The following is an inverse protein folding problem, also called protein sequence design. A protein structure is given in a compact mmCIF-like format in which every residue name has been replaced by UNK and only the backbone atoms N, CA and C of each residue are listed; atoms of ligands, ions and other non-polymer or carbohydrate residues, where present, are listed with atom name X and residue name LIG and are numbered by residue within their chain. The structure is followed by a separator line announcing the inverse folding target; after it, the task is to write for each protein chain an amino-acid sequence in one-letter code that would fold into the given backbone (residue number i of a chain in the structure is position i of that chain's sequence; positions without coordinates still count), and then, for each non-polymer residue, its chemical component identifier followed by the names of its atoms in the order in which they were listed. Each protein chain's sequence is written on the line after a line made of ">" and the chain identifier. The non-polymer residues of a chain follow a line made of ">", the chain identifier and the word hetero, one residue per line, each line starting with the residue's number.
data_IF_050668440335
#
_entry.id   IF_050668440335
#
_cell.length_a   1.000
_cell.length_b   1.000
_cell.length_c   1.000
_cell.angle_alpha   90.00
_cell.angle_beta   90.00
_cell.angle_gamma   90.00
#
_symmetry.space_group_name_H-M   'P 1'
#
loop_
_entity.id
_entity.type
_entity.pdbx_description
1 polymer ?
#
# COMPACT_ATOMS: atom_id res chain seq x y z
N UNK A 1 25.27 -15.29 -7.01
CA UNK A 1 26.26 -14.29 -6.93
C UNK A 1 25.30 -13.41 -5.99
N UNK A 2 26.17 -12.23 -5.77
CA UNK A 2 25.33 -11.11 -5.25
C UNK A 2 25.47 -10.24 -6.24
N UNK A 3 23.99 -9.43 -6.28
CA UNK A 3 23.74 -8.44 -7.42
C UNK A 3 24.75 -7.06 -6.89
N UNK A 4 25.14 -6.92 -8.82
CA UNK A 4 25.88 -5.85 -8.88
C UNK A 4 24.68 -4.37 -8.77
N UNK A 5 25.25 -3.40 -8.24
CA UNK A 5 24.87 -1.89 -8.32
C UNK A 5 25.13 -1.12 -10.10
N UNK A 6 23.59 -1.39 -10.51
CA UNK A 6 23.67 -0.49 -11.70
C UNK A 6 23.14 1.14 -11.07
N UNK A 7 23.86 2.15 -11.20
CA UNK A 7 23.45 3.66 -11.26
C UNK A 7 22.29 3.86 -11.71
N UNK A 8 21.97 4.92 -10.85
CA UNK A 8 20.40 5.57 -11.78
C UNK A 8 20.77 5.84 -12.83
N UNK A 9 22.13 6.13 -13.40
CA UNK A 9 22.85 7.20 -14.90
C UNK A 9 23.18 6.01 -15.83
N UNK A 10 23.31 5.12 -15.10
CA UNK A 10 23.76 4.08 -16.15
C UNK A 10 21.83 3.37 -16.82
N UNK A 11 21.58 3.52 -16.04
CA UNK A 11 20.08 3.04 -16.23
C UNK A 11 19.02 3.60 -17.21
N UNK A 12 19.54 4.98 -17.37
CA UNK A 12 18.57 6.33 -17.93
C UNK A 12 19.41 6.18 -19.17
N UNK A 13 20.95 6.00 -19.33
CA UNK A 13 21.20 5.72 -20.68
C UNK A 13 20.78 4.02 -21.20
N UNK A 14 20.95 3.08 -20.73
CA UNK A 14 20.49 2.27 -21.22
C UNK A 14 19.19 2.13 -21.66
N UNK A 15 18.35 2.86 -21.11
CA UNK A 15 16.78 3.53 -21.26
C UNK A 15 17.08 4.15 -22.92
N UNK A 16 17.41 5.72 -23.10
CA UNK A 16 17.29 6.29 -23.89
C UNK A 16 18.10 5.64 -25.11
N UNK A 17 19.46 4.76 -24.99
CA UNK A 17 19.76 3.98 -25.87
C UNK A 17 18.84 3.23 -26.85
N UNK A 18 18.40 1.91 -25.62
CA UNK A 18 17.45 0.72 -25.84
C UNK A 18 16.17 1.45 -26.80
N UNK A 19 15.28 2.55 -26.50
CA UNK A 19 14.64 3.13 -27.54
C UNK A 19 15.05 3.25 -28.67
N UNK A 20 15.99 3.92 -28.54
CA UNK A 20 16.64 4.97 -30.21
C UNK A 20 17.19 3.27 -30.78
N UNK A 21 17.56 2.39 -29.87
CA UNK A 21 17.16 1.00 -31.02
C UNK A 21 16.20 0.06 -31.57
N UNK A 22 15.87 0.42 -30.89
CA UNK A 22 14.31 -0.44 -31.28
C UNK A 22 13.01 0.39 -31.40
N UNK A 23 12.79 1.80 -31.65
CA UNK A 23 11.89 2.98 -31.76
C UNK A 23 12.31 3.17 -32.91
N UNK A 24 13.64 3.95 -32.82
CA UNK A 24 14.11 5.30 -34.19
C UNK A 24 14.57 4.58 -35.33
N UNK A 25 14.38 3.66 -35.96
CA UNK A 25 14.37 2.86 -36.96
C UNK A 25 13.94 1.56 -37.21
N UNK A 26 12.81 1.60 -36.54
CA UNK A 26 11.92 0.24 -36.46
C UNK A 26 10.51 0.20 -36.92
N UNK A 27 9.49 -0.88 -36.70
CA UNK A 27 8.14 -1.37 -37.05
C UNK A 27 7.45 -0.40 -35.96
N UNK A 28 8.35 -0.10 -34.28
CA UNK A 28 7.88 0.18 -33.57
C UNK A 28 8.18 1.82 -33.41
N UNK A 29 7.11 2.55 -32.54
CA UNK A 29 6.97 3.33 -32.84
C UNK A 29 6.42 4.33 -31.17
N UNK A 30 7.10 5.03 -30.35
CA UNK A 30 7.07 5.55 -29.41
C UNK A 30 5.85 6.69 -29.87
N UNK A 31 5.01 6.51 -29.00
CA UNK A 31 3.93 7.65 -29.26
C UNK A 31 3.39 8.89 -28.01
N UNK A 32 3.01 10.09 -28.33
CA UNK A 32 3.50 11.05 -27.39
C UNK A 32 2.39 10.87 -26.69
N UNK A 33 1.78 10.07 -25.70
CA UNK A 33 0.99 8.83 -25.04
C UNK A 33 1.77 8.37 -24.42
N UNK A 34 3.00 7.62 -24.80
CA UNK A 34 4.05 6.65 -23.85
C UNK A 34 4.95 7.70 -22.78
N UNK A 35 5.06 8.89 -23.56
CA UNK A 35 6.56 9.50 -22.81
C UNK A 35 5.80 9.98 -21.53
N UNK A 36 4.91 10.21 -20.77
CA UNK A 36 4.97 10.43 -19.55
C UNK A 36 5.07 9.17 -18.77
N UNK A 37 4.61 7.52 -18.96
CA UNK A 37 4.81 6.66 -18.45
C UNK A 37 6.50 6.61 -18.56
N UNK A 38 7.04 7.11 -19.64
CA UNK A 38 9.06 6.95 -19.92
C UNK A 38 9.15 7.67 -18.79
N UNK A 39 8.87 9.25 -18.76
CA UNK A 39 9.80 10.38 -18.29
C UNK A 39 9.73 9.83 -16.59
N UNK A 40 8.40 9.39 -16.35
CA UNK A 40 8.35 8.51 -14.77
C UNK A 40 9.15 8.20 -14.63
N UNK A 41 9.25 6.38 -15.38
CA UNK A 41 10.12 5.66 -14.91
C UNK A 41 11.62 6.01 -15.12
N UNK A 42 11.85 7.06 -15.71
CA UNK A 42 13.48 7.62 -16.09
C UNK A 42 13.91 8.35 -14.86
N UNK A 43 12.90 9.31 -14.36
CA UNK A 43 13.05 9.85 -13.28
C UNK A 43 13.62 9.15 -11.76
N UNK A 44 12.69 7.78 -12.10
CA UNK A 44 12.26 7.82 -10.45
C UNK A 44 13.52 6.63 -10.18
N UNK A 45 14.39 7.13 -9.34
CA UNK A 45 15.77 5.72 -8.94
C UNK A 45 14.84 5.11 -8.00
N UNK A 46 15.75 3.91 -8.12
CA UNK A 46 15.04 2.81 -7.14
C UNK A 46 16.35 1.78 -7.60
N UNK A 47 17.65 2.17 -7.36
CA UNK A 47 19.23 1.24 -7.63
C UNK A 47 19.69 1.22 -5.85
N UNK A 48 18.98 1.86 -5.10
CA UNK A 48 19.13 1.71 -4.02
C UNK A 48 18.42 0.41 -3.09
N UNK A 49 17.62 -0.19 -3.96
CA UNK A 49 17.15 -1.36 -3.21
C UNK A 49 18.14 -2.48 -3.82
N UNK A 50 18.72 -2.77 -4.59
CA UNK A 50 19.83 -3.60 -4.87
C UNK A 50 20.80 -3.42 -3.89
N UNK A 51 21.00 -2.57 -3.14
CA UNK A 51 21.84 -1.83 -1.85
C UNK A 51 20.86 -2.79 -0.73
N UNK A 52 19.80 -2.71 -1.10
CA UNK A 52 19.48 -2.55 0.42
C UNK A 52 18.80 -4.11 0.02
N UNK A 53 19.16 -4.81 -0.32
CA UNK A 53 18.58 -6.64 -0.79
C UNK A 53 19.83 -7.36 -0.80
N UNK A 54 21.04 -6.77 -1.11
CA UNK A 54 22.53 -7.31 -1.44
C UNK A 54 22.70 -8.19 -0.38
N UNK A 55 22.32 -8.14 0.95
CA UNK A 55 22.42 -9.60 1.54
C UNK A 55 21.45 -10.50 2.03
N UNK A 56 20.65 -10.48 1.34
CA UNK A 56 19.64 -11.51 0.81
C UNK A 56 19.45 -12.44 -0.34
N UNK A 57 20.90 -12.01 -0.88
CA UNK A 57 21.56 -12.67 -1.86
C UNK A 57 22.72 -13.75 -1.76
N UNK A 58 22.74 -14.61 -2.05
CA UNK A 58 24.02 -15.65 -1.77
C UNK A 58 25.16 -15.08 -2.60
N UNK A 59 26.25 -15.69 -1.70
CA UNK A 59 27.45 -15.22 -2.63
C UNK A 59 27.89 -16.57 -3.77
N UNK A 60 26.96 -17.33 -4.04
CA UNK A 60 27.18 -18.47 -4.97
C UNK A 60 25.74 -18.86 -5.47
N UNK A 61 26.33 -19.60 -7.07
CA UNK A 61 24.82 -19.44 -7.36
C UNK A 61 24.55 -18.54 -8.58
N UNK A 62 23.92 -18.58 -9.60
CA UNK A 62 23.10 -17.78 -10.96
C UNK A 62 23.88 -16.32 -10.65
N UNK A 63 23.88 -15.58 -11.51
CA UNK A 63 23.86 -14.14 -11.61
C UNK A 63 22.73 -13.66 -11.22
N UNK A 64 22.40 -12.52 -10.20
CA UNK A 64 20.77 -12.26 -10.20
C UNK A 64 20.36 -11.87 -10.81
N UNK A 65 18.98 -11.13 -11.45
CA UNK A 65 18.78 -10.05 -11.91
C UNK A 65 18.53 -9.22 -10.92
N UNK A 66 19.20 -7.84 -11.64
CA UNK A 66 19.24 -6.62 -11.23
C UNK A 66 17.84 -6.50 -10.28
N UNK A 67 17.66 -5.82 -8.71
CA UNK A 67 16.59 -5.47 -7.82
C UNK A 67 16.29 -4.95 -8.52
N UNK A 68 17.14 -3.41 -8.68
CA UNK A 68 16.13 -2.22 -9.14
C UNK A 68 15.32 -2.58 -10.73
N UNK A 69 15.66 -2.98 -11.42
CA UNK A 69 14.83 -3.43 -12.51
C UNK A 69 13.53 -4.40 -12.23
N UNK A 70 13.73 -5.43 -11.40
CA UNK A 70 12.39 -5.87 -10.22
C UNK A 70 11.49 -5.32 -10.03
N UNK A 71 12.37 -4.72 -9.27
CA UNK A 71 11.10 -3.60 -8.42
C UNK A 71 10.28 -2.49 -9.54
N UNK A 72 11.23 -1.67 -10.64
CA UNK A 72 10.99 -1.06 -11.95
C UNK A 72 9.70 -1.87 -12.31
N UNK A 73 9.92 -3.29 -12.76
CA UNK A 73 9.19 -3.62 -14.00
C UNK A 73 8.06 -4.62 -13.21
N UNK A 74 7.78 -4.58 -11.71
CA UNK A 74 6.85 -4.72 -10.47
C UNK A 74 5.61 -3.22 -10.81
N UNK A 75 6.45 -2.13 -10.69
CA UNK A 75 5.75 -1.31 -10.44
C UNK A 75 5.22 -1.28 -11.50
N UNK A 76 5.82 -1.01 -13.17
CA UNK A 76 5.39 -0.70 -14.07
C UNK A 76 4.13 -1.59 -14.29
N UNK A 77 3.76 -2.93 -14.36
CA UNK A 77 3.00 -3.42 -14.32
C UNK A 77 1.53 -3.31 -13.59
N UNK A 78 2.24 -2.71 -12.26
CA UNK A 78 0.56 -1.91 -11.87
C UNK A 78 0.26 -0.80 -11.99
N UNK A 79 0.70 -0.43 -12.37
CA UNK A 79 0.68 1.06 -13.71
C UNK A 79 -0.08 1.27 -14.52
N UNK A 80 0.28 0.10 -15.47
CA UNK A 80 0.10 0.15 -16.56
C UNK A 80 -1.28 -0.86 -17.24
N UNK A 81 -1.00 -2.31 -16.46
CA UNK A 81 -1.73 -3.30 -16.40
C UNK A 81 -1.95 -4.34 -15.07
N UNK A 82 -2.40 -3.70 -14.56
CA UNK A 82 -2.97 -3.65 -12.74
C UNK A 82 -4.27 -5.75 -12.96
N UNK A 83 -5.06 -5.68 -14.23
CA UNK A 83 -6.06 -6.48 -13.87
C UNK A 83 -5.42 -7.94 -14.66
N UNK A 84 -3.80 -7.44 -14.96
CA UNK A 84 -3.29 -9.10 -15.64
C UNK A 84 -2.71 -9.95 -14.50
N UNK A 85 -2.29 -10.69 -14.41
CA UNK A 85 -1.31 -11.61 -13.36
C UNK A 85 0.20 -11.63 -13.68
N UNK A 86 1.02 -11.62 -12.93
CA UNK A 86 2.37 -11.72 -13.03
C UNK A 86 2.71 -12.71 -14.31
N UNK A 87 2.36 -13.99 -14.73
CA UNK A 87 2.49 -14.65 -15.82
C UNK A 87 2.54 -13.99 -17.27
N UNK A 88 1.08 -13.19 -17.00
CA UNK A 88 0.70 -12.69 -18.35
C UNK A 88 1.62 -10.95 -18.03
N UNK A 89 1.64 -11.14 -17.53
CA UNK A 89 3.12 -9.83 -17.42
C UNK A 89 4.27 -10.28 -18.12
N UNK A 90 4.87 -11.17 -17.77
CA UNK A 90 6.42 -11.41 -18.55
C UNK A 90 5.84 -11.54 -19.78
N UNK A 91 4.79 -12.47 -19.98
CA UNK A 91 4.33 -12.71 -21.45
C UNK A 91 4.13 -11.06 -22.78
N UNK A 92 3.70 -10.11 -21.33
CA UNK A 92 3.36 -8.56 -22.12
C UNK A 92 4.76 -8.47 -22.25
N UNK A 93 5.93 -8.28 -21.43
CA UNK A 93 6.97 -7.78 -21.39
C UNK A 93 7.75 -8.78 -22.81
N UNK A 94 7.39 -10.01 -23.00
CA UNK A 94 8.15 -10.45 -24.20
C UNK A 94 7.48 -10.04 -25.81
N UNK A 95 6.11 -9.60 -25.77
CA UNK A 95 5.16 -8.97 -26.58
C UNK A 95 5.85 -7.71 -27.11
N UNK A 96 6.15 -6.79 -26.07
CA UNK A 96 6.00 -5.54 -25.97
C UNK A 96 7.36 -4.95 -25.57
N UNK A 97 8.84 -4.88 -26.33
CA UNK A 97 9.78 -4.52 -25.88
C UNK A 97 9.86 -3.45 -25.08
N UNK A 98 9.45 -2.12 -25.29
CA UNK A 98 9.02 -0.91 -24.49
C UNK A 98 8.58 -1.35 -23.25
N UNK A 99 8.07 -2.27 -22.64
CA UNK A 99 8.07 -2.76 -21.22
C UNK A 99 9.19 -3.38 -20.51
N UNK A 100 10.12 -4.52 -21.97
CA UNK A 100 11.02 -4.88 -21.16
C UNK A 100 12.05 -3.53 -21.12
N UNK A 101 12.68 -2.47 -21.49
CA UNK A 101 13.17 -1.43 -21.70
C UNK A 101 12.72 -0.53 -20.89
N UNK A 102 11.72 -0.12 -20.27
CA UNK A 102 11.40 0.47 -19.20
C UNK A 102 11.66 -0.35 -17.67
N UNK A 103 11.36 -1.77 -17.47
CA UNK A 103 11.90 -2.25 -16.83
C UNK A 103 13.45 -2.39 -16.52
N UNK A 104 14.44 -2.16 -17.64
CA UNK A 104 15.59 -1.56 -17.06
C UNK A 104 16.27 -3.29 -18.37
N UNK A 105 15.72 -4.02 -18.43
CA UNK A 105 15.73 -5.31 -19.45
C UNK A 105 16.57 -4.76 -20.22
N UNK A 106 16.87 -6.11 -21.05
CA UNK A 106 16.97 -6.16 -22.81
C UNK A 106 15.71 -7.16 -23.15
N UNK A 107 15.37 -6.52 -24.23
CA UNK A 107 14.04 -7.40 -24.85
C UNK A 107 14.94 -8.68 -25.35
N UNK A 108 14.32 -9.61 -24.67
CA UNK A 108 14.50 -11.11 -25.08
C UNK A 108 15.18 -11.80 -24.33
N UNK A 109 15.97 -11.25 -23.24
CA UNK A 109 16.77 -11.45 -22.56
C UNK A 109 15.29 -11.07 -20.75
N UNK A 110 14.63 -11.82 -20.35
CA UNK A 110 13.65 -11.34 -19.40
C UNK A 110 13.50 -12.45 -18.18
N UNK A 111 13.51 -11.67 -16.82
CA UNK A 111 12.98 -12.88 -15.77
C UNK A 111 11.82 -13.54 -15.61
N UNK A 112 12.26 -14.93 -15.20
CA UNK A 112 11.05 -15.66 -15.24
C UNK A 112 10.04 -15.27 -14.35
N UNK A 113 9.05 -15.89 -14.27
CA UNK A 113 8.24 -15.89 -13.37
C UNK A 113 8.59 -15.86 -11.87
N UNK A 114 9.24 -16.83 -11.80
CA UNK A 114 9.64 -17.91 -10.17
C UNK A 114 10.67 -16.36 -9.98
N UNK A 115 11.36 -16.29 -10.76
CA UNK A 115 12.93 -14.79 -10.98
C UNK A 115 11.97 -13.75 -9.51
N UNK A 116 10.02 -13.42 -9.87
CA UNK A 116 9.73 -12.32 -9.33
C UNK A 116 9.32 -12.91 -7.89
N UNK A 117 8.97 -14.08 -7.47
CA UNK A 117 8.16 -14.65 -6.39
C UNK A 117 10.16 -14.71 -5.23
N UNK A 118 11.24 -14.86 -6.00
CA UNK A 118 11.67 -14.92 -5.32
C UNK A 118 12.48 -13.21 -4.83
N UNK A 119 12.36 -12.60 -5.56
CA UNK A 119 12.15 -11.36 -5.37
C UNK A 119 11.47 -10.35 -4.46
N UNK A 120 10.24 -11.26 -4.61
CA UNK A 120 9.25 -10.41 -3.31
C UNK A 120 9.47 -11.23 -2.22
N UNK A 121 9.70 -12.53 -2.02
CA UNK A 121 10.41 -13.16 -0.76
C UNK A 121 11.67 -12.72 -0.23
N UNK A 122 12.45 -11.89 -1.36
CA UNK A 122 13.82 -11.07 -0.28
C UNK A 122 13.20 -9.74 0.42
N UNK A 123 12.15 -9.05 -0.35
CA UNK A 123 11.45 -7.93 -0.27
C UNK A 123 10.45 -8.45 1.43
N UNK A 124 9.91 -8.73 1.34
CA UNK A 124 9.32 -10.06 2.63
C UNK A 124 10.09 -9.73 3.78
N UNK A 125 11.13 -10.23 4.00
CA UNK A 125 12.68 -10.34 4.55
C UNK A 125 12.10 -11.62 5.51
N UNK A 126 11.01 -12.45 5.43
CA UNK A 126 10.58 -13.63 6.53
C UNK A 126 10.61 -14.43 5.87
N UNK A 127 10.55 -15.77 6.81
CA UNK A 127 10.72 -16.96 6.62
C UNK A 127 8.79 -17.75 6.84
N UNK A 128 8.34 -16.67 7.65
CA UNK A 128 6.94 -17.31 8.27
C UNK A 128 6.63 -16.65 6.77
N UNK A 129 4.71 -17.73 6.67
CA UNK A 129 4.15 -17.49 5.69
C UNK A 129 3.55 -16.66 6.09
N UNK A 130 3.19 -15.49 4.80
CA UNK A 130 2.84 -14.09 4.90
C UNK A 130 0.98 -14.58 5.18
N UNK A 131 0.64 -15.55 4.24
CA UNK A 131 -1.13 -16.16 4.17
C UNK A 131 -1.24 -16.39 5.52
N UNK A 132 -2.44 -16.96 6.04
CA UNK A 132 -3.20 -18.08 6.63
C UNK A 132 -3.65 -19.14 6.44
N UNK A 133 -3.53 -20.28 6.74
CA UNK A 133 -4.14 -21.76 6.27
C UNK A 133 -5.35 -21.58 5.56
N UNK A 134 -5.33 -22.56 4.41
CA UNK A 134 -6.65 -22.05 3.61
C UNK A 134 -7.28 -22.49 4.36
N UNK A 135 -7.46 -23.90 4.76
CA UNK A 135 -8.56 -24.67 5.55
C UNK A 135 -8.47 -24.31 6.74
N UNK A 136 -10.13 -23.36 7.22
CA UNK A 136 -9.70 -22.57 8.23
C UNK A 136 -11.96 -23.09 8.89
N UNK A 137 -11.89 -22.64 9.99
CA UNK A 137 -13.46 -22.61 10.22
C UNK A 137 -14.36 -22.03 9.59
N UNK A 138 -16.13 -22.54 9.26
CA UNK A 138 -16.67 -22.04 8.60
C UNK A 138 -16.78 -20.33 9.11
N UNK A 139 -16.62 -19.15 7.83
CA UNK A 139 -17.12 -17.71 8.80
C UNK A 139 -18.75 -17.38 8.56
N UNK A 140 -19.29 -17.57 10.04
CA UNK A 140 -20.51 -17.92 10.16
C UNK A 140 -21.31 -16.34 10.68
N UNK A 141 -19.87 -15.63 10.53
CA UNK A 141 -20.84 -14.16 10.67
C UNK A 141 -20.46 -12.62 10.16
N UNK A 142 -21.24 -12.02 9.20
CA UNK A 142 -20.53 -10.70 9.03
C UNK A 142 -20.30 -9.60 9.96
N UNK A 143 -19.69 -8.49 10.55
CA UNK A 143 -19.44 -7.68 11.20
C UNK A 143 -21.49 -7.15 11.48
N UNK A 144 -21.33 -6.56 12.40
CA UNK A 144 -22.73 -5.86 12.55
C UNK A 144 -23.07 -4.36 11.95
N UNK A 145 -23.98 -4.25 10.88
CA UNK A 145 -24.18 -3.12 10.25
C UNK A 145 -23.84 -1.62 11.45
N UNK A 146 -23.72 -0.66 10.88
CA UNK A 146 -24.00 0.68 11.45
C UNK A 146 -25.38 1.60 11.00
N UNK A 147 -25.41 2.18 11.85
CA UNK A 147 -26.43 3.08 11.16
C UNK A 147 -26.14 3.78 10.35
N UNK A 148 -27.10 4.53 9.50
CA UNK A 148 -26.45 5.06 8.07
C UNK A 148 -25.91 6.41 8.79
N UNK A 149 -24.63 6.75 7.96
CA UNK A 149 -23.50 7.69 8.80
C UNK A 149 -22.54 7.36 9.54
N UNK A 150 -23.50 5.81 10.38
CA UNK A 150 -22.79 5.73 11.52
C UNK A 150 -21.51 4.05 11.29
N UNK A 151 -20.13 4.61 11.72
CA UNK A 151 -19.47 2.75 11.14
C UNK A 151 -20.13 1.41 12.11
N UNK A 152 -19.94 0.55 11.55
CA UNK A 152 -20.40 -0.25 12.84
C UNK A 152 -19.37 -0.80 14.46
N UNK A 153 -20.44 -0.66 14.73
CA UNK A 153 -20.10 -0.70 16.29
C UNK A 153 -18.90 -1.81 16.48
N UNK A 154 -17.72 -2.03 17.73
CA UNK A 154 -16.91 -2.40 17.64
C UNK A 154 -17.54 -3.86 18.09
N UNK A 155 -16.64 -5.05 18.09
CA UNK A 155 -17.38 -6.24 18.38
C UNK A 155 -17.76 -6.76 19.27
N UNK A 156 -16.60 -5.59 20.65
CA UNK A 156 -16.62 -6.19 22.33
C UNK A 156 -16.46 -4.62 23.08
N UNK A 157 -17.02 -4.35 24.00
CA UNK A 157 -17.29 -2.75 24.78
C UNK A 157 -15.76 -3.34 25.60
N UNK A 158 -14.78 -1.99 25.56
CA UNK A 158 -14.25 -1.79 26.05
C UNK A 158 -12.91 -2.42 25.44
N UNK A 159 -12.92 -2.72 23.91
CA UNK A 159 -11.63 -3.54 22.89
C UNK A 159 -10.76 -2.67 23.21
N UNK A 160 -11.19 -1.15 22.30
CA UNK A 160 -10.47 0.40 22.31
C UNK A 160 -9.40 0.71 23.47
N UNK A 161 -9.98 0.28 24.68
CA UNK A 161 -9.08 0.72 26.07
C UNK A 161 -8.50 -0.16 26.02
N UNK A 162 -8.97 -1.42 26.14
CA UNK A 162 -7.82 -2.38 26.22
C UNK A 162 -6.56 -2.43 25.19
N UNK A 163 -6.88 -2.39 24.19
CA UNK A 163 -5.70 -2.39 23.38
C UNK A 163 -4.79 -0.94 23.44
N UNK A 164 -5.56 0.38 23.71
CA UNK A 164 -4.60 1.00 24.26
C UNK A 164 -3.89 0.87 25.60
N UNK A 165 -4.55 0.28 26.50
CA UNK A 165 -3.42 0.12 27.80
C UNK A 165 -2.47 -1.11 27.58
N UNK A 166 -2.81 -1.95 26.61
CA UNK A 166 -1.81 -3.07 26.26
C UNK A 166 -0.63 -2.44 25.38
N UNK A 167 -1.17 -1.51 24.56
CA UNK A 167 -0.25 -1.15 23.72
C UNK A 167 1.28 0.23 24.42
N UNK A 168 0.26 0.56 25.37
CA UNK A 168 1.17 1.57 25.98
C UNK A 168 2.00 1.06 27.01
N UNK A 169 1.83 0.03 27.83
CA UNK A 169 2.54 -1.50 28.41
C UNK A 169 3.56 -2.16 27.77
N UNK A 170 3.69 -1.81 26.36
CA UNK A 170 4.70 -2.54 25.69
C UNK A 170 5.01 -1.62 24.35
N UNK A 171 5.18 -0.36 24.79
CA UNK A 171 5.19 1.15 24.00
C UNK A 171 6.69 0.32 23.40
N UNK A 172 7.57 0.08 24.18
CA UNK A 172 9.34 0.23 23.95
C UNK A 172 9.52 -1.51 23.93
N UNK A 173 8.37 -2.09 23.35
CA UNK A 173 8.35 -3.34 22.85
C UNK A 173 8.38 -2.96 20.97
N UNK A 174 9.90 -2.51 20.24
CA UNK A 174 9.92 -3.07 18.47
C UNK A 174 10.03 -4.42 18.08
N UNK A 175 8.71 -4.89 17.92
CA UNK A 175 8.26 -6.08 16.87
C UNK A 175 8.75 -5.33 15.28
N UNK A 176 9.55 -6.95 15.11
CA UNK A 176 10.35 -6.57 13.55
C UNK A 176 8.68 -7.15 12.77
N UNK A 177 8.52 -6.36 11.54
CA UNK A 177 7.57 -6.75 10.82
C UNK A 177 7.95 -7.38 9.81
N UNK A 178 7.39 -8.04 8.94
CA UNK A 178 8.42 -8.41 7.43
C UNK A 178 7.69 -7.71 6.68
N UNK A 179 7.28 -6.51 6.83
CA UNK A 179 7.37 -5.35 6.18
C UNK A 179 8.11 -4.21 6.00
N UNK A 180 8.98 -4.13 7.34
CA UNK A 180 9.63 -3.62 7.98
C UNK A 180 11.31 -2.70 6.77
N UNK A 181 11.31 -4.12 5.85
CA UNK A 181 12.44 -3.57 4.48
C UNK A 181 11.71 -2.56 3.70
N UNK A 182 10.49 -3.46 3.58
CA UNK A 182 9.71 -2.37 2.08
C UNK A 182 9.13 -0.98 3.04
N UNK A 183 8.73 -0.89 4.30
CA UNK A 183 8.83 0.63 4.45
C UNK A 183 10.00 1.52 5.23
N UNK A 184 11.31 0.91 5.31
CA UNK A 184 12.52 1.82 5.42
C UNK A 184 12.85 1.69 3.62
N UNK A 185 12.28 1.14 2.96
CA UNK A 185 12.52 1.95 0.84
C UNK A 185 11.90 2.66 1.18
N UNK A 186 10.70 2.62 1.82
CA UNK A 186 9.26 3.40 0.95
C UNK A 186 10.11 4.86 1.99
N UNK A 187 9.98 4.86 3.10
CA UNK A 187 10.80 5.62 3.73
C UNK A 187 11.95 6.38 3.39
N UNK A 188 13.17 6.10 2.82
CA UNK A 188 14.37 6.38 2.50
C UNK A 188 14.32 6.86 0.96
N UNK A 189 13.48 6.53 0.18
CA UNK A 189 13.76 6.25 -1.41
C UNK A 189 12.67 6.99 -2.26
N UNK A 190 11.41 7.48 -1.08
CA UNK A 190 10.53 7.98 -1.44
C UNK A 190 9.80 8.99 -0.71
N UNK A 191 9.46 8.97 0.77
CA UNK A 191 9.55 10.16 1.44
C UNK A 191 10.53 10.71 1.76
N UNK A 192 11.62 10.41 1.99
CA UNK A 192 12.79 11.40 2.07
C UNK A 192 12.97 12.69 1.23
N UNK A 193 12.86 11.76 -0.03
CA UNK A 193 12.86 12.62 -1.37
C UNK A 193 12.13 13.47 -1.69
N UNK A 194 10.50 13.33 -0.82
CA UNK A 194 9.34 13.88 -1.32
C UNK A 194 9.20 15.25 -0.07
N UNK A 195 9.94 15.13 1.30
CA UNK A 195 10.05 15.78 2.12
C UNK A 195 11.16 17.00 1.75
N UNK A 196 12.58 16.54 1.28
CA UNK A 196 13.18 17.32 0.68
C UNK A 196 12.59 18.67 -0.29
N UNK A 197 11.95 17.87 -1.38
CA UNK A 197 10.95 18.10 -2.28
C UNK A 197 10.23 19.59 -1.47
N UNK A 198 10.23 19.40 -0.12
CA UNK A 198 8.99 20.15 0.35
C UNK A 198 7.02 19.68 0.16
N UNK A 199 7.16 18.28 -0.56
CA UNK A 199 5.94 18.09 -0.74
C UNK A 199 5.11 17.44 0.01
N UNK A 200 5.96 16.74 1.38
CA UNK A 200 5.24 16.51 2.49
C UNK A 200 4.61 17.72 3.90
N UNK A 201 4.85 19.10 3.32
CA UNK A 201 4.51 20.20 3.96
C UNK A 201 5.67 20.24 5.13
N UNK A 202 5.78 20.99 6.33
CA UNK A 202 6.86 21.38 7.45
C UNK A 202 6.72 19.80 8.17
N UNK A 203 8.21 19.34 7.91
CA UNK A 203 8.82 18.19 8.53
C UNK A 203 8.60 17.73 10.10
N UNK A 204 9.24 19.08 10.91
CA UNK A 204 9.29 19.30 12.87
C UNK A 204 8.16 19.43 12.83
N UNK A 205 6.94 19.68 12.00
CA UNK A 205 5.50 19.80 12.53
C UNK A 205 4.33 19.40 12.19
N UNK A 206 4.74 17.99 11.83
CA UNK A 206 3.49 17.48 10.22
C UNK A 206 2.02 17.21 11.01
N UNK A 207 1.08 17.49 10.28
CA UNK A 207 -0.59 17.28 10.30
C UNK A 207 -0.25 15.83 9.84
N UNK A 208 -1.02 15.18 10.20
CA UNK A 208 -1.11 13.93 9.51
C UNK A 208 -2.61 13.61 9.75
N UNK A 209 -3.25 12.95 9.00
CA UNK A 209 -4.93 12.34 9.01
C UNK A 209 -4.71 10.55 9.42
N UNK A 210 -5.52 10.34 9.67
CA UNK A 210 -5.64 8.42 9.77
C UNK A 210 -7.07 8.64 8.93
N UNK A 211 -7.09 7.57 8.22
CA UNK A 211 -8.36 6.97 7.89
C UNK A 211 -8.17 5.29 7.21
N UNK A 212 -9.33 5.17 6.98
CA UNK A 212 -9.83 3.70 6.62
C UNK A 212 -10.51 3.74 5.21
N UNK A 213 -9.73 2.61 4.71
CA UNK A 213 -10.67 2.56 2.88
C UNK A 213 -10.59 1.20 2.70
N UNK A 214 -11.93 1.00 2.17
CA UNK A 214 -12.25 -0.92 1.95
C UNK A 214 -11.80 -1.25 0.52
N UNK A 215 -10.49 -1.99 0.65
CA UNK A 215 -10.12 -2.75 -0.52
C UNK A 215 -11.39 -4.05 -0.67
N UNK A 216 -11.86 -4.04 -1.91
CA UNK A 216 -12.66 -5.06 -2.30
C UNK A 216 -12.20 -5.78 -3.22
N UNK A 217 -11.98 -7.53 -2.84
CA UNK A 217 -10.97 -8.65 -3.29
C UNK A 217 -12.36 -8.87 -4.14
N UNK A 218 -13.73 -9.49 -3.81
CA UNK A 218 -14.97 -9.91 -4.36
C UNK A 218 -16.09 -9.73 -3.58
N UNK A 219 -16.93 -10.23 -4.12
CA UNK A 219 -18.49 -9.47 -4.42
C UNK A 219 -18.66 -10.34 -2.75
N UNK A 220 -18.09 -12.01 -2.71
CA UNK A 220 -18.66 -12.96 -1.74
C UNK A 220 -17.49 -14.04 -1.36
N UNK A 221 -17.40 -14.20 -0.40
CA UNK A 221 -16.11 -15.47 0.17
C UNK A 221 -15.94 -16.52 -0.80
N UNK A 222 -14.96 -16.97 -1.40
CA UNK A 222 -15.08 -17.72 -2.24
C UNK A 222 -14.43 -19.03 -1.35
N UNK A 223 -15.06 -20.18 -1.17
CA UNK A 223 -15.09 -21.08 -0.25
C UNK A 223 -14.84 -22.66 -0.46
N UNK A 224 -14.67 -23.88 -0.54
CA UNK A 224 -15.15 -24.99 -1.50
C UNK A 224 -15.24 -25.67 0.08
N UNK A 225 -16.31 -26.28 0.24
CA UNK A 225 -16.69 -27.72 1.52
C UNK A 225 -15.61 -28.45 1.78
N UNK A 226 -14.84 -29.06 3.14
CA UNK A 226 -14.60 -30.14 3.21
C UNK A 226 -15.33 -31.53 4.14
N UNK A 227 -16.61 -31.89 3.62
CA UNK A 227 -17.52 -32.31 4.20
C UNK A 227 -18.25 -32.40 3.29
N UNK A 228 -19.10 -33.70 3.58
CA UNK A 228 -20.10 -34.04 2.49
C UNK A 228 -21.59 -33.79 3.07
N UNK A 229 -21.79 -33.33 4.37
CA UNK A 229 -22.80 -32.66 5.02
C UNK A 229 -24.45 -32.44 4.47
N UNK A 230 -23.52 -31.61 3.08
CA UNK A 230 -25.22 -31.25 2.10
C UNK A 230 -25.48 -31.85 1.16
N UNK A 231 -24.72 -33.42 0.67
CA UNK A 231 -25.37 -34.13 0.28
C UNK A 231 -25.81 -34.92 0.86
N UNK A 232 -25.60 -35.01 2.05
CA UNK A 232 -26.40 -35.84 3.08
C UNK A 232 -27.50 -35.54 3.83
N UNK A 233 -28.04 -33.86 3.28
CA UNK A 233 -29.54 -33.33 3.83
C UNK A 233 -29.08 -32.49 4.64
N UNK A 234 -28.10 -32.35 5.40
CA UNK A 234 -27.13 -31.44 6.66
C UNK A 234 -26.62 -30.41 5.52
N UNK A 235 -27.86 -29.03 5.74
CA UNK A 235 -27.79 -28.05 5.05
C UNK A 235 -26.72 -26.91 5.65
N UNK A 236 -26.54 -26.85 7.13
CA UNK A 236 -26.06 -26.01 8.05
C UNK A 236 -25.41 -26.62 9.00
N UNK A 237 -23.95 -27.46 8.45
CA UNK A 237 -22.68 -27.96 8.80
C UNK A 237 -21.58 -26.98 9.21
N UNK A 238 -21.35 -26.66 10.37
CA UNK A 238 -20.14 -25.97 11.12
C UNK A 238 -18.37 -26.37 10.41
N UNK A 239 -18.35 -27.51 9.77
CA UNK A 239 -17.40 -27.98 9.44
C UNK A 239 -16.51 -27.02 8.84
N UNK A 240 -14.97 -27.22 8.58
CA UNK A 240 -14.13 -26.18 7.90
C UNK A 240 -14.16 -25.92 6.68
N UNK A 241 -13.81 -24.60 6.03
CA UNK A 241 -13.60 -24.30 4.48
C UNK A 241 -12.34 -24.37 4.08
N UNK A 242 -12.09 -24.66 2.59
CA UNK A 242 -11.12 -24.14 2.13
C UNK A 242 -11.51 -22.69 1.46
N UNK A 243 -10.21 -21.61 2.05
CA UNK A 243 -10.56 -20.81 1.47
C UNK A 243 -9.94 -20.43 0.34
N UNK A 244 -10.10 -19.67 -0.65
CA UNK A 244 -9.05 -18.82 -2.01
C UNK A 244 -8.02 -17.99 -1.65
N UNK A 245 -8.85 -17.29 -0.45
CA UNK A 245 -8.21 -16.09 0.33
C UNK A 245 -8.79 -16.54 1.73
N UNK A 246 -7.48 -16.74 2.69
CA UNK A 246 -7.71 -17.29 4.33
C UNK A 246 -8.28 -15.83 4.75
N UNK A 247 -7.27 -14.83 4.38
CA UNK A 247 -6.83 -13.50 4.90
C UNK A 247 -7.70 -12.45 5.05
N UNK A 248 -8.75 -12.69 3.72
CA UNK A 248 -9.89 -11.70 3.33
C UNK A 248 -11.01 -11.93 4.12
N UNK A 249 -12.02 -10.73 5.08
CA UNK A 249 -12.96 -11.41 5.47
C UNK A 249 -14.24 -10.43 4.92
N UNK A 250 -14.82 -10.52 5.38
CA UNK A 250 -16.31 -9.53 4.99
C UNK A 250 -16.19 -8.27 6.32
N UNK A 251 -16.36 -6.45 5.78
CA UNK A 251 -16.62 -5.34 6.35
C UNK A 251 -17.96 -4.60 5.90
N UNK A 252 -18.20 -3.67 7.15
CA UNK A 252 -19.28 -2.73 6.71
C UNK A 252 -18.39 -1.61 6.25
N UNK A 253 -19.14 -1.23 4.85
CA UNK A 253 -19.02 0.24 4.26
C UNK A 253 -19.76 0.70 4.68
N UNK A 254 -19.96 2.12 5.35
CA UNK A 254 -19.99 3.06 6.08
C UNK A 254 -21.10 4.20 5.27
N UNK A 255 -20.36 5.10 4.25
CA UNK A 255 -20.60 5.57 3.35
C UNK A 255 -20.96 4.77 1.84
N UNK A 256 -20.69 3.33 1.28
CA UNK A 256 -21.91 3.22 0.41
C UNK A 256 -22.90 2.12 1.48
N UNK A 257 -23.18 2.09 2.37
CA UNK A 257 -24.15 1.36 2.87
C UNK A 257 -24.36 -0.43 2.76
N UNK A 258 -22.87 -0.82 2.26
CA UNK A 258 -23.04 -2.22 1.82
C UNK A 258 -21.90 -2.95 2.66
N UNK A 259 -22.02 -4.40 2.58
CA UNK A 259 -21.03 -5.06 2.86
C UNK A 259 -19.77 -5.28 1.97
N UNK A 260 -19.39 -5.67 2.01
CA UNK A 260 -17.93 -5.90 1.13
C UNK A 260 -17.09 -6.84 2.12
N UNK A 261 -16.14 -7.89 0.96
CA UNK A 261 -15.41 -8.83 0.82
C UNK A 261 -13.96 -8.61 0.27
N UNK A 262 -12.63 -8.44 1.43
CA UNK A 262 -11.52 -8.51 1.08
C UNK A 262 -10.63 -7.85 2.04
N UNK A 263 -10.36 -6.49 2.12
CA UNK A 263 -9.21 -6.16 3.02
C UNK A 263 -9.73 -4.52 3.81
N UNK A 264 -8.97 -4.11 4.84
CA UNK A 264 -9.11 -2.54 5.26
C UNK A 264 -7.93 -1.95 4.83
N UNK A 265 -7.56 -0.78 3.81
CA UNK A 265 -6.22 -0.37 4.05
C UNK A 265 -6.53 0.86 5.16
N UNK A 266 -5.54 0.96 6.19
CA UNK A 266 -5.80 2.00 7.23
C UNK A 266 -4.48 2.49 6.58
N UNK A 267 -4.69 4.19 5.83
CA UNK A 267 -3.57 4.87 5.62
C UNK A 267 -3.05 6.29 6.89
N UNK A 268 -1.94 6.39 7.20
CA UNK A 268 -1.63 7.81 7.99
C UNK A 268 -0.86 8.59 6.69
N UNK A 269 -1.66 9.41 6.25
CA UNK A 269 -1.42 10.77 5.23
C UNK A 269 -0.60 11.56 5.80
N UNK A 270 0.44 12.95 5.19
CA UNK A 270 0.80 14.25 5.21
C UNK A 270 -0.54 15.19 5.07
N UNK A 271 -1.58 15.96 5.60
CA UNK A 271 -2.60 16.39 5.22
C UNK A 271 -1.80 18.14 5.19
N UNK A 272 -1.12 18.57 5.24
CA UNK A 272 -0.12 19.65 4.64
C UNK A 272 0.90 19.52 3.24
N UNK A 273 0.69 18.47 2.92
CA UNK A 273 0.62 18.17 1.73
C UNK A 273 -0.57 18.35 0.75
N UNK A 274 0.21 18.92 -0.42
CA UNK A 274 -0.60 19.59 -1.55
C UNK A 274 -1.80 18.05 -2.23
N UNK A 275 -1.08 17.01 -2.08
CA UNK A 275 -1.59 15.89 -2.77
C UNK A 275 -1.79 14.89 -1.59
N UNK A 276 -1.71 15.22 -0.26
CA UNK A 276 -2.30 14.24 1.11
C UNK A 276 -1.67 13.02 0.94
N UNK A 277 -0.19 13.37 1.05
CA UNK A 277 0.45 12.13 0.22
C UNK A 277 0.48 10.66 1.30
N UNK A 278 0.29 9.61 0.83
CA UNK A 278 0.78 8.54 2.10
C UNK A 278 2.08 8.46 2.92
N UNK A 279 1.61 8.32 4.15
CA UNK A 279 2.91 7.83 4.88
C UNK A 279 2.93 6.92 5.64
N UNK A 280 2.12 6.27 5.75
CA UNK A 280 2.24 4.90 6.58
C UNK A 280 0.64 3.88 5.86
N UNK A 281 0.52 2.82 5.06
CA UNK A 281 -0.16 2.13 4.51
C UNK A 281 -0.08 1.03 5.31
N UNK A 282 -1.25 0.88 6.03
CA UNK A 282 -1.48 -0.74 6.72
C UNK A 282 -2.95 -1.51 6.39
N UNK A 283 -2.60 -2.58 5.66
CA UNK A 283 -3.46 -3.79 5.40
C UNK A 283 -4.02 -4.28 6.63
N UNK A 284 -5.67 -4.35 6.62
CA UNK A 284 -5.86 -4.99 7.70
C UNK A 284 -6.76 -6.09 7.16
N UNK A 285 -7.50 -6.68 8.09
CA UNK A 285 -8.76 -7.58 7.44
C UNK A 285 -10.02 -6.86 7.26
N UNK A 286 -10.73 -7.04 6.33
CA UNK A 286 -12.24 -5.83 6.02
C UNK A 286 -12.76 -5.33 7.31
N UNK A 287 -12.85 -6.67 8.21
CA UNK A 287 -14.02 -6.95 9.31
C UNK A 287 -13.26 -6.02 10.52
N UNK A 288 -11.90 -4.98 10.55
CA UNK A 288 -11.44 -4.12 11.64
C UNK A 288 -11.73 -3.13 11.64
N UNK A 289 -12.53 -2.77 12.77
CA UNK A 289 -12.82 -1.52 12.85
C UNK A 289 -11.73 -0.07 12.87
N UNK A 290 -11.90 1.20 12.52
CA UNK A 290 -11.29 2.13 12.14
C UNK A 290 -10.61 2.50 13.17
N UNK A 291 -10.79 2.47 14.40
CA UNK A 291 -10.18 2.89 15.88
C UNK A 291 -9.16 1.74 16.47
N UNK A 292 -9.58 0.41 16.04
CA UNK A 292 -8.50 -0.48 16.34
C UNK A 292 -7.32 -0.42 14.97
N UNK A 293 -7.73 0.04 13.43
CA UNK A 293 -6.73 0.21 12.70
C UNK A 293 -5.95 1.24 13.38
N UNK A 294 -6.48 2.58 13.83
CA UNK A 294 -5.61 3.89 14.00
C UNK A 294 -4.20 3.16 15.25
N UNK A 295 -5.12 2.55 16.19
CA UNK A 295 -4.21 2.79 17.71
C UNK A 295 -3.09 1.83 17.02
N UNK A 296 -3.21 0.41 16.40
CA UNK A 296 -2.18 -0.23 15.61
C UNK A 296 -1.25 0.73 15.12
N UNK A 297 -1.98 1.64 14.00
CA UNK A 297 -0.73 1.62 12.58
C UNK A 297 -0.29 2.85 13.65
N UNK A 298 -0.77 3.64 13.92
CA UNK A 298 -0.04 5.20 15.11
C UNK A 298 1.12 4.84 15.64
N UNK A 299 1.15 3.70 16.08
CA UNK A 299 2.38 2.71 17.50
C UNK A 299 3.09 2.35 16.53
N UNK A 300 2.90 1.98 15.40
CA UNK A 300 3.54 1.06 14.21
C UNK A 300 4.15 1.85 13.70
N UNK A 301 3.95 3.21 13.02
CA UNK A 301 3.75 4.01 12.67
C UNK A 301 5.24 4.56 13.27
N UNK A 302 4.71 5.51 14.31
CA UNK A 302 5.88 6.12 15.28
C UNK A 302 6.78 5.23 15.26
N UNK A 303 6.90 4.05 15.40
CA UNK A 303 8.41 3.07 16.15
C UNK A 303 9.23 2.80 14.56
N UNK A 304 9.13 3.19 13.38
CA UNK A 304 9.58 3.23 12.38
C UNK A 304 10.03 4.60 11.40
N UNK A 305 8.80 5.89 11.29
CA UNK A 305 8.90 6.63 11.09
C UNK A 305 9.94 8.05 11.54
N UNK A 306 10.99 7.91 10.65
CA UNK A 306 11.98 8.72 11.32
C UNK A 306 12.32 10.37 10.43
N UNK A 307 11.47 10.82 9.78
CA UNK A 307 11.88 11.83 8.84
C UNK A 307 10.87 13.22 9.42
N UNK A 308 10.73 13.13 10.67
CA UNK A 308 10.03 14.24 11.74
C UNK A 308 9.31 14.15 12.49
N UNK A 309 8.32 15.23 13.05
CA UNK A 309 7.82 14.75 14.12
C UNK A 309 6.16 15.10 13.77
N UNK A 310 5.42 13.99 14.61
CA UNK A 310 3.57 14.62 14.40
C UNK A 310 3.31 15.83 15.07
N UNK A 311 2.85 16.50 14.70
CA UNK A 311 1.95 17.72 15.32
C UNK A 311 1.03 17.50 15.45
N UNK A 312 0.31 17.19 14.98
CA UNK A 312 -1.29 17.19 14.75
C UNK A 312 -1.79 15.75 13.91
N UNK A 313 -2.65 15.40 14.40
CA UNK A 313 -3.68 14.16 13.92
C UNK A 313 -4.90 14.23 13.37
N UNK A 314 -5.31 14.68 11.99
CA UNK A 314 -6.81 14.62 11.87
C UNK A 314 -7.47 13.56 12.23
N UNK A 315 -8.41 13.35 12.20
CA UNK A 315 -9.49 12.20 12.49
C UNK A 315 -10.88 12.51 12.38
N UNK A 316 -11.55 11.66 11.85
CA UNK A 316 -13.36 11.11 12.10
C UNK A 316 -13.91 10.80 12.83
N UNK A 317 -15.03 11.30 13.18
CA UNK A 317 -15.54 10.42 14.77
C UNK A 317 -15.44 8.93 14.81
N UNK A 318 -15.25 8.37 13.86
CA UNK A 318 -15.13 6.98 13.90
C UNK A 318 -13.70 6.19 14.77
N UNK A 319 -12.37 7.57 15.45
CA UNK A 319 -12.25 7.01 16.53
C UNK A 319 -11.97 8.34 17.37
N UNK A 320 -13.46 8.81 17.67
CA UNK A 320 -13.54 9.54 18.74
C UNK A 320 -14.04 8.49 19.85
N UNK A 321 -12.79 8.44 21.12
CA UNK A 321 -12.51 7.19 22.28
C UNK A 321 -11.66 8.35 23.05
N UNK A 322 -11.81 8.33 24.21
CA UNK A 322 -11.04 8.91 25.24
C UNK A 322 -9.65 8.10 25.31
N UNK A 323 -9.88 6.61 24.90
CA UNK A 323 -8.70 5.46 25.07
C UNK A 323 -7.70 6.13 24.24
N UNK A 324 -8.31 7.01 22.75
CA UNK A 324 -7.47 7.14 21.50
C UNK A 324 -6.87 8.75 21.98
N UNK A 325 -7.66 9.25 22.63
CA UNK A 325 -6.83 10.14 23.25
C UNK A 325 -5.48 10.72 24.00
N UNK A 326 -5.87 9.45 25.05
CA UNK A 326 -4.94 9.38 26.08
C UNK A 326 -3.79 8.53 25.19
N UNK A 327 -3.83 7.91 24.57
CA UNK A 327 -2.88 7.48 23.39
C UNK A 327 -1.71 8.03 22.86
N UNK A 328 -2.39 9.00 22.06
CA UNK A 328 -1.77 10.04 21.08
C UNK A 328 -1.35 11.39 22.67
N UNK A 329 -1.96 11.66 23.19
CA UNK A 329 -0.98 12.26 24.08
C UNK A 329 0.35 11.55 24.79
N UNK A 330 0.33 10.72 24.81
CA UNK A 330 1.15 10.05 25.62
C UNK A 330 2.28 9.73 24.71
N UNK A 331 2.01 9.43 23.53
CA UNK A 331 2.91 9.04 22.06
C UNK A 331 3.97 10.37 22.19
N UNK A 332 3.06 11.75 22.26
CA UNK A 332 4.12 13.00 22.18
C UNK A 332 4.11 13.59 23.64
N UNK A 333 4.20 12.97 25.00
CA UNK A 333 4.96 13.71 25.95
C UNK A 333 5.98 13.03 26.75
N UNK A 334 6.53 11.87 25.98
CA UNK A 334 8.21 11.40 25.99
C UNK A 334 8.95 12.07 25.97
N UNK A 335 9.56 12.85 26.77
CA UNK A 335 10.62 14.06 25.72
C UNK A 335 12.20 13.20 25.31
N UNK A 336 11.99 11.92 25.67
CA UNK A 336 13.17 11.04 25.47
C UNK A 336 12.62 10.18 23.47
N UNK A 337 11.63 10.90 22.88
CA UNK A 337 10.87 10.05 21.42
C UNK A 337 9.65 11.45 20.96
N UNK A 338 9.58 12.91 21.40
CA UNK A 338 9.21 13.85 20.51
C UNK A 338 9.33 15.07 21.76
N UNK A 339 9.16 16.32 21.04
CA UNK A 339 9.30 17.83 21.83
C UNK A 339 8.38 18.71 21.05
N UNK A 340 6.67 18.30 21.54
CA UNK A 340 5.76 19.80 21.49
C UNK A 340 4.59 19.14 21.37
N UNK A 341 3.37 19.30 22.62
CA UNK A 341 2.20 19.47 22.92
C UNK A 341 1.74 19.50 21.75
N UNK A 342 0.64 18.28 21.39
CA UNK A 342 -0.62 18.51 20.18
C UNK A 342 -1.62 18.92 20.47
N UNK A 343 -2.42 20.17 19.73
CA UNK A 343 -3.24 20.56 19.80
C UNK A 343 -4.13 19.98 18.48
N UNK A 344 -5.08 18.87 19.50
CA UNK A 344 -6.02 18.12 18.85
C UNK A 344 -7.48 19.38 18.29
N UNK A 345 -7.65 19.20 16.99
CA UNK A 345 -8.81 19.44 16.32
C UNK A 345 -9.66 18.80 15.44
N UNK A 346 -11.23 18.56 16.89
CA UNK A 346 -12.02 17.92 16.17
C UNK A 346 -12.93 18.67 15.37
N UNK A 347 -12.86 18.26 13.36
CA UNK A 347 -14.01 18.80 12.49
C UNK A 347 -15.23 17.82 12.98
N UNK A 348 -15.79 18.64 13.81
CA UNK A 348 -16.91 18.53 13.96
C UNK A 348 -17.85 18.83 12.61
N UNK A 349 -17.61 18.00 11.37
CA UNK A 349 -18.73 18.17 10.64
C UNK A 349 -20.21 17.99 10.43
N UNK A 350 -21.00 18.66 11.24
CA UNK A 350 -22.41 18.85 11.47
C UNK A 350 -22.96 18.95 9.96
N UNK A 351 -23.26 17.63 9.36
CA UNK A 351 -24.49 17.21 8.31
C UNK A 351 -25.68 18.36 8.84
N UNK A 352 -25.45 19.79 8.54
CA UNK A 352 -26.69 20.13 8.20
C UNK A 352 -27.08 19.76 6.99
N UNK A 353 -28.51 19.25 7.36
CA UNK A 353 -29.68 18.57 5.63
C UNK A 353 -29.45 20.09 4.88
N UNK A 354 -28.68 20.38 3.91
CA UNK A 354 -29.04 20.79 2.96
C UNK A 354 -28.36 20.25 1.64
N UNK A 355 -29.02 20.38 0.63
CA UNK A 355 -29.08 19.41 -0.53
C UNK A 355 -28.17 19.86 -1.53
N UNK A 356 -26.72 19.59 -1.41
CA UNK A 356 -25.65 20.06 -2.39
C UNK A 356 -25.44 18.93 -3.30
N UNK A 357 -26.44 19.48 -4.81
CA UNK A 357 -26.09 18.88 -6.02
C UNK A 357 -24.56 18.23 -5.89
N UNK A 358 -24.60 17.51 -6.43
CA UNK A 358 -23.39 17.11 -7.12
C UNK A 358 -23.72 15.57 -8.11
N UNK A 359 -24.29 16.44 -9.38
CA UNK A 359 -25.30 15.74 -9.93
C UNK A 359 -23.73 16.04 -11.64
N UNK A 360 -23.08 14.60 -12.02
CA UNK A 360 -22.81 15.01 -13.08
C UNK A 360 -22.41 15.53 -13.93
N UNK A 361 -21.00 16.24 -14.12
CA UNK A 361 -20.74 16.95 -15.58
C UNK A 361 -19.65 16.39 -15.76
N UNK A 362 -18.91 15.72 -16.16
CA UNK A 362 -17.70 15.36 -17.27
C UNK A 362 -18.66 15.17 -18.71
N UNK A 363 -18.05 16.58 -19.09
CA UNK A 363 -18.45 16.54 -20.55
C UNK A 363 -17.63 17.06 -21.46
N UNK A 364 -16.75 16.70 -22.11
CA UNK A 364 -15.88 17.00 -22.91
C UNK A 364 -15.44 18.68 -23.29
N UNK A 365 -14.51 19.29 -23.02
CA UNK A 365 -13.58 19.89 -23.99
C UNK A 365 -11.90 20.09 -24.04
N UNK A 366 -11.61 20.34 -24.97
CA UNK A 366 -9.95 19.86 -25.32
C UNK A 366 -8.91 20.90 -24.82
N UNK A 367 -7.89 21.33 -24.35
CA UNK A 367 -7.14 21.88 -24.33
C UNK A 367 -5.94 21.58 -25.10
N UNK A 368 -6.14 22.62 -26.09
CA UNK A 368 -4.44 22.59 -27.07
C UNK A 368 -4.29 23.78 -26.63
N UNK A 369 -2.66 23.85 -26.88
CA UNK A 369 -2.24 24.62 -27.28
C UNK A 369 -0.95 25.45 -25.36
N UNK A 370 0.11 24.55 -25.83
CA UNK A 370 1.01 25.07 -25.42
C UNK A 370 2.59 24.86 -26.43
N UNK A 371 2.62 25.71 -27.04
CA UNK A 371 3.90 26.08 -28.38
C UNK A 371 5.15 26.08 -27.34
N UNK A 372 6.30 25.16 -27.40
CA UNK A 372 7.24 25.48 -27.52
C UNK A 372 8.13 25.90 -27.96
N UNK A 373 8.58 26.98 -28.04
CA UNK A 373 9.80 27.09 -28.87
C UNK A 373 11.34 26.63 -29.13
N UNK A 374 11.93 25.74 -30.07
CA UNK A 374 12.91 25.98 -29.90
C UNK A 374 13.72 26.84 -30.05
N UNK A 375 14.93 26.81 -29.16
CA UNK A 375 15.85 27.50 -29.24
C UNK A 375 17.68 26.79 -28.81
#
# INVERSE_FOLDING_TARGET
>A
MKPILISHELYQDSVLLRLRRYYSSGIFVVVNKDWPLVAKFWRTDLSYITILLHDGYDAKGPEPRDPASMLRSYLLFLMTKPEIGLTEWVNEMRRIPYYAILSGFEPGNLPGVGTFYDFFKRLWGSSRNNLKPKKLAKRTRKPKKGKKGEKAPTTTPGKVKRLVDWMIRHADKKSNLPSDRLFHFFQTQILTVSANLGLLGDTNTLTVAGDGTPIVTSVYARSKSTCDCRAQGLADCNHPRIYSQPDCNAGWDSAREKYFNGYHLYMISATDSNYDLPLYPRLQPASRHDAVSLIVSSVKFEQRFTLGTVYKMLLDAAHDADAIYRLLLLVNQDERLFPCQLRLLLLRVQYTKTPCLWSSKFSNSPINNLRIGMN
#
